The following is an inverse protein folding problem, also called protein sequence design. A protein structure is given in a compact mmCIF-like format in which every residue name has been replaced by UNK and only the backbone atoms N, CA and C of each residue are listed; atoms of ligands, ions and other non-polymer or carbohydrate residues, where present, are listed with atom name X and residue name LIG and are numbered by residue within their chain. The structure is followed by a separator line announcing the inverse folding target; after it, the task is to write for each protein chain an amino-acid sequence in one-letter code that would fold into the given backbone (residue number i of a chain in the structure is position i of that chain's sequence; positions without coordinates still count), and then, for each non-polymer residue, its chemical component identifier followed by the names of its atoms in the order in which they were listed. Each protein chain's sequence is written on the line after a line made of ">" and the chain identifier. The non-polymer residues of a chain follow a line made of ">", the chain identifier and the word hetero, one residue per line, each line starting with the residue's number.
data_IF_613913216256
#
_entry.id   IF_613913216256
#
_cell.length_a   1.000
_cell.length_b   1.000
_cell.length_c   1.000
_cell.angle_alpha   90.00
_cell.angle_beta   90.00
_cell.angle_gamma   90.00
#
_symmetry.space_group_name_H-M   'P 1'
#
loop_
_entity.id
_entity.type
_entity.pdbx_description
1 polymer ?
#
# COMPACT_ATOMS: atom_id res chain seq x y z
N UNK A 1 -49.09 -10.20 -18.56
CA UNK A 1 -47.65 -9.45 -19.28
C UNK A 1 -47.08 -9.30 -17.87
N UNK A 2 -45.85 -10.24 -17.78
CA UNK A 2 -44.70 -10.57 -16.63
C UNK A 2 -43.41 -9.46 -17.27
N UNK A 3 -43.57 -8.39 -16.50
CA UNK A 3 -42.24 -7.61 -16.86
C UNK A 3 -41.04 -7.83 -16.03
N UNK A 4 -40.40 -8.27 -17.04
CA UNK A 4 -38.85 -9.08 -16.40
C UNK A 4 -37.83 -7.97 -16.55
N UNK A 5 -37.41 -7.06 -15.05
CA UNK A 5 -36.59 -6.09 -15.27
C UNK A 5 -35.51 -7.18 -15.53
N UNK A 6 -34.48 -6.67 -16.75
CA UNK A 6 -33.09 -6.60 -16.59
C UNK A 6 -31.89 -6.43 -15.95
N UNK A 7 -31.46 -6.78 -14.97
CA UNK A 7 -30.85 -6.27 -14.17
C UNK A 7 -29.55 -5.85 -15.13
N UNK A 8 -29.29 -4.34 -15.81
CA UNK A 8 -27.72 -4.42 -15.81
C UNK A 8 -26.97 -4.51 -14.62
N UNK A 9 -25.86 -5.42 -15.19
CA UNK A 9 -25.03 -5.59 -13.53
C UNK A 9 -23.81 -4.73 -14.78
N UNK A 10 -23.51 -3.35 -14.48
CA UNK A 10 -22.19 -2.99 -14.59
C UNK A 10 -20.94 -3.49 -13.56
N UNK A 11 -20.17 -4.21 -14.89
CA UNK A 11 -19.06 -4.66 -14.24
C UNK A 11 -17.92 -3.47 -14.44
N UNK A 12 -17.75 -2.72 -13.27
CA UNK A 12 -16.76 -1.83 -13.31
C UNK A 12 -15.36 -2.19 -13.74
N UNK A 13 -14.98 -2.14 -15.50
CA UNK A 13 -14.07 -3.17 -15.38
C UNK A 13 -13.14 -2.48 -15.03
N UNK A 14 -12.28 -3.11 -14.14
CA UNK A 14 -10.92 -2.84 -13.77
C UNK A 14 -9.87 -3.06 -14.84
N UNK A 15 -9.08 -1.62 -15.08
CA UNK A 15 -8.39 -1.67 -15.84
C UNK A 15 -6.88 -2.37 -14.97
N UNK A 16 -6.65 -3.51 -15.64
CA UNK A 16 -5.68 -4.38 -15.11
C UNK A 16 -4.13 -3.24 -15.89
N UNK A 17 -3.87 -2.89 -14.94
CA UNK A 17 -1.93 -2.48 -15.44
C UNK A 17 -1.69 -3.36 -15.95
N UNK A 18 -0.85 -2.28 -17.10
CA UNK A 18 -0.22 -3.35 -18.31
C UNK A 18 1.04 -4.10 -17.79
N UNK A 19 1.09 -5.34 -18.25
CA UNK A 19 1.92 -6.71 -17.90
C UNK A 19 3.60 -5.38 -17.86
N UNK A 20 3.66 -5.17 -19.22
CA UNK A 20 5.02 -4.13 -19.22
C UNK A 20 5.71 -3.16 -18.31
N UNK A 21 4.50 -2.32 -17.66
CA UNK A 21 4.72 -1.54 -16.79
C UNK A 21 5.06 -2.35 -15.35
N UNK A 22 4.44 -3.51 -15.51
CA UNK A 22 5.06 -4.08 -13.63
C UNK A 22 6.48 -4.46 -13.92
N UNK A 23 6.59 -5.00 -15.35
CA UNK A 23 8.24 -5.39 -15.62
C UNK A 23 9.01 -4.44 -15.08
N UNK A 24 8.89 -3.20 -15.74
CA UNK A 24 9.97 -2.00 -15.44
C UNK A 24 9.65 -1.27 -14.68
N UNK A 25 8.79 -1.54 -13.49
CA UNK A 25 8.15 -1.52 -12.20
C UNK A 25 9.81 -2.39 -11.58
N UNK A 26 9.39 -3.52 -11.77
CA UNK A 26 10.62 -4.89 -11.41
C UNK A 26 12.16 -4.17 -11.67
N UNK A 27 12.14 -3.99 -13.02
CA UNK A 27 13.67 -3.47 -13.56
C UNK A 27 14.01 -2.57 -13.01
N UNK A 28 13.39 -1.22 -12.92
CA UNK A 28 13.68 -0.15 -11.90
C UNK A 28 14.24 -0.56 -10.50
N UNK A 29 13.33 -1.35 -9.90
CA UNK A 29 13.76 -1.42 -8.34
C UNK A 29 15.10 -2.09 -8.40
N UNK A 30 15.19 -3.06 -9.32
CA UNK A 30 16.58 -3.67 -9.77
C UNK A 30 17.38 -2.64 -10.00
N UNK A 31 17.14 -2.16 -10.75
CA UNK A 31 18.50 -0.77 -10.96
C UNK A 31 18.79 -0.09 -10.19
N UNK A 32 17.95 0.33 -8.78
CA UNK A 32 17.86 1.44 -7.76
C UNK A 32 19.03 0.33 -6.77
N UNK A 33 18.93 -1.48 -6.62
CA UNK A 33 19.91 -1.85 -6.15
C UNK A 33 20.93 -1.81 -6.66
N UNK A 34 21.25 -2.32 -7.77
CA UNK A 34 22.31 -2.32 -8.29
C UNK A 34 23.18 -0.74 -8.47
N UNK A 35 22.25 0.76 -8.40
CA UNK A 35 23.00 1.98 -8.51
C UNK A 35 24.02 1.85 -7.27
N UNK A 36 23.23 1.34 -6.29
CA UNK A 36 23.40 1.82 -4.60
C UNK A 36 24.37 0.54 -4.33
N UNK A 37 24.48 -0.54 -4.99
CA UNK A 37 25.56 -1.55 -4.58
C UNK A 37 26.65 -1.29 -5.49
N UNK A 38 26.83 -0.33 -6.64
CA UNK A 38 27.86 0.58 -7.13
C UNK A 38 28.36 1.68 -6.30
N UNK A 39 27.57 2.12 -5.55
CA UNK A 39 28.37 3.18 -4.13
C UNK A 39 28.44 2.93 -2.98
N UNK A 40 28.93 2.14 -2.60
CA UNK A 40 29.25 1.70 -1.61
C UNK A 40 29.95 3.01 -0.43
N UNK A 41 29.43 2.69 0.53
CA UNK A 41 30.10 3.61 1.91
C UNK A 41 31.35 3.46 2.24
N UNK A 42 32.07 3.78 2.80
CA UNK A 42 33.58 3.90 2.97
C UNK A 42 33.44 2.53 4.50
N UNK A 43 34.25 1.66 3.96
CA UNK A 43 34.57 0.76 4.81
C UNK A 43 33.66 0.08 4.84
N UNK A 44 33.20 -0.61 3.86
CA UNK A 44 31.39 -1.51 3.67
C UNK A 44 31.72 -3.07 3.90
N UNK A 45 33.23 -3.53 4.00
CA UNK A 45 33.55 -4.96 4.13
C UNK A 45 33.20 -5.03 5.57
N UNK A 46 34.54 -4.08 6.16
CA UNK A 46 35.10 -4.03 8.04
C UNK A 46 33.55 -3.59 8.45
N UNK A 47 32.78 -2.69 8.16
CA UNK A 47 31.14 -2.60 8.59
C UNK A 47 30.28 -3.62 9.01
N UNK A 48 30.57 -4.56 8.02
CA UNK A 48 29.70 -5.37 7.71
C UNK A 48 29.83 -6.83 8.36
N UNK A 49 31.34 -6.91 8.25
CA UNK A 49 31.82 -7.86 9.98
C UNK A 49 31.60 -7.48 11.18
N UNK A 50 31.89 -5.83 11.53
CA UNK A 50 31.98 -5.44 12.99
C UNK A 50 29.96 -5.77 12.95
N UNK A 51 28.75 -5.39 12.26
CA UNK A 51 27.99 -5.27 12.39
C UNK A 51 27.62 -6.77 12.58
N UNK A 52 27.54 -7.35 12.08
CA UNK A 52 27.57 -9.17 12.07
C UNK A 52 28.21 -9.73 13.86
N UNK A 53 29.39 -9.52 13.96
CA UNK A 53 29.68 -9.32 14.98
C UNK A 53 29.34 -9.22 16.46
N UNK A 54 28.53 -8.05 16.00
CA UNK A 54 27.41 -7.05 17.24
C UNK A 54 26.32 -7.70 17.37
N UNK A 55 25.45 -8.05 16.28
CA UNK A 55 24.46 -8.62 16.58
C UNK A 55 24.53 -10.48 17.05
N UNK A 56 25.74 -10.80 16.70
CA UNK A 56 26.21 -12.26 17.73
C UNK A 56 26.11 -12.13 18.96
N UNK A 57 27.00 -10.79 19.48
CA UNK A 57 26.96 -10.31 20.83
C UNK A 57 25.71 -10.14 21.48
N UNK A 58 24.95 -9.39 21.01
CA UNK A 58 23.45 -9.41 21.12
C UNK A 58 22.88 -10.51 21.53
N UNK A 59 22.60 -11.03 21.07
CA UNK A 59 22.12 -12.56 20.53
C UNK A 59 22.73 -13.41 22.04
N UNK A 60 23.82 -13.11 22.44
CA UNK A 60 24.64 -13.99 23.43
C UNK A 60 24.78 -13.45 25.04
N UNK A 61 24.63 -12.03 24.85
CA UNK A 61 24.19 -11.27 25.77
C UNK A 61 22.84 -11.68 26.32
N UNK A 62 22.00 -11.81 25.02
CA UNK A 62 20.41 -12.29 25.64
C UNK A 62 20.11 -13.67 25.95
N UNK A 63 21.43 -14.56 25.80
CA UNK A 63 20.95 -16.29 25.49
C UNK A 63 20.04 -16.49 24.78
N UNK A 64 20.10 -16.13 23.17
CA UNK A 64 19.12 -16.77 22.51
C UNK A 64 19.98 -16.98 21.08
N UNK A 65 21.93 -17.38 21.34
CA UNK A 65 22.18 -17.58 20.56
C UNK A 65 22.05 -19.09 19.84
N UNK A 66 20.81 -19.43 19.74
CA UNK A 66 21.06 -21.10 19.26
C UNK A 66 21.17 -21.49 17.59
N UNK A 67 21.39 -20.59 16.97
CA UNK A 67 21.72 -20.56 15.43
C UNK A 67 22.82 -21.49 15.10
N UNK A 68 24.16 -21.46 15.72
CA UNK A 68 25.43 -22.10 15.54
C UNK A 68 24.61 -23.51 15.83
N UNK A 69 24.39 -24.39 17.25
CA UNK A 69 23.76 -25.49 17.17
C UNK A 69 23.12 -25.77 16.09
N UNK A 70 22.03 -24.85 15.66
CA UNK A 70 21.31 -25.68 14.67
C UNK A 70 21.91 -25.83 13.57
N UNK A 71 23.21 -25.07 12.68
CA UNK A 71 23.73 -24.47 11.59
C UNK A 71 24.88 -26.15 11.88
N UNK A 72 25.19 -26.56 13.16
CA UNK A 72 26.32 -27.30 12.56
C UNK A 72 24.95 -28.83 13.19
N UNK A 73 24.12 -28.47 13.27
CA UNK A 73 23.50 -30.19 13.16
C UNK A 73 22.94 -30.55 11.60
N UNK A 74 22.65 -29.17 10.95
CA UNK A 74 22.31 -29.27 9.30
C UNK A 74 23.40 -29.52 8.67
N UNK A 75 24.17 -28.74 9.21
CA UNK A 75 25.96 -29.45 8.05
C UNK A 75 26.35 -30.90 8.39
N UNK A 76 25.73 -31.79 9.38
CA UNK A 76 25.93 -32.69 9.21
C UNK A 76 24.69 -33.74 8.53
N UNK A 77 23.85 -32.82 7.99
CA UNK A 77 22.61 -34.10 7.56
C UNK A 77 22.66 -34.43 6.00
N UNK A 78 24.05 -34.10 5.59
CA UNK A 78 24.22 -34.66 3.89
C UNK A 78 22.83 -34.25 3.13
N UNK A 79 22.21 -34.54 2.33
CA UNK A 79 21.52 -34.60 1.62
C UNK A 79 20.13 -33.33 1.71
N UNK A 80 19.97 -33.62 3.20
CA UNK A 80 18.90 -32.30 4.09
C UNK A 80 19.09 -30.77 3.71
N UNK A 81 20.92 -30.88 3.87
CA UNK A 81 22.12 -29.76 3.54
C UNK A 81 22.04 -29.04 2.04
N UNK A 82 21.41 -30.27 1.43
CA UNK A 82 21.63 -29.67 0.01
C UNK A 82 20.07 -29.44 -0.50
N UNK A 83 19.09 -29.74 0.27
CA UNK A 83 17.98 -29.69 -0.01
C UNK A 83 17.60 -27.98 0.75
N UNK A 84 18.12 -27.82 1.77
CA UNK A 84 17.79 -26.72 2.47
C UNK A 84 18.95 -25.48 1.71
N UNK A 85 19.76 -25.72 1.46
CA UNK A 85 20.29 -25.07 -0.15
C UNK A 85 19.85 -24.64 -1.16
N UNK A 86 19.00 -25.16 -1.84
CA UNK A 86 17.99 -24.83 -2.53
C UNK A 86 16.72 -24.17 -1.98
N UNK A 87 16.40 -24.63 -1.56
CA UNK A 87 14.89 -24.37 -0.61
C UNK A 87 15.45 -22.59 -0.40
N UNK A 88 16.57 -22.15 -0.04
CA UNK A 88 17.28 -21.23 0.41
C UNK A 88 16.89 -20.20 -0.57
N UNK A 89 17.78 -21.18 -1.83
CA UNK A 89 17.69 -20.04 -3.29
C UNK A 89 16.59 -19.80 -4.10
N UNK A 90 15.82 -20.55 -4.12
CA UNK A 90 14.70 -20.58 -5.14
C UNK A 90 13.06 -20.14 -4.63
N UNK A 91 13.22 -20.65 -3.18
CA UNK A 91 11.59 -20.84 -2.92
C UNK A 91 11.18 -19.55 -2.69
N UNK A 92 11.54 -18.53 -1.97
CA UNK A 92 10.71 -17.80 -1.80
C UNK A 92 10.33 -16.56 -3.01
N UNK A 93 11.31 -16.80 -4.17
CA UNK A 93 11.58 -16.31 -4.89
C UNK A 93 10.45 -16.70 -5.80
N UNK A 94 9.84 -18.10 -5.98
CA UNK A 94 8.95 -19.27 -6.83
C UNK A 94 7.36 -18.52 -5.85
N UNK A 95 7.40 -18.51 -5.03
CA UNK A 95 6.08 -18.34 -4.66
C UNK A 95 5.66 -16.43 -4.32
N UNK A 96 7.00 -15.84 -4.39
CA UNK A 96 6.45 -14.61 -3.99
C UNK A 96 5.89 -14.06 -5.34
N UNK A 97 6.61 -14.49 -6.83
CA UNK A 97 6.32 -14.95 -7.94
C UNK A 97 4.35 -15.49 -9.08
N UNK A 98 4.39 -16.58 -7.95
CA UNK A 98 3.31 -16.94 -7.88
C UNK A 98 1.99 -16.32 -7.34
N UNK A 99 2.48 -15.50 -5.60
CA UNK A 99 1.61 -14.82 -5.66
C UNK A 99 0.83 -13.53 -6.77
N UNK A 100 1.81 -12.91 -7.00
CA UNK A 100 1.93 -12.14 -7.65
C UNK A 100 1.39 -12.07 -8.93
N UNK A 101 1.03 -13.33 -9.65
CA UNK A 101 0.56 -13.98 -10.80
C UNK A 101 -0.74 -14.42 -10.34
N UNK A 102 -0.67 -15.06 -9.42
CA UNK A 102 -2.38 -15.31 -9.31
C UNK A 102 -2.99 -14.16 -8.28
N UNK A 103 -2.67 -13.24 -7.96
CA UNK A 103 -3.16 -11.65 -7.65
C UNK A 103 -3.55 -11.22 -8.98
N UNK A 104 -2.71 -11.11 -9.97
CA UNK A 104 -3.10 -10.31 -10.81
C UNK A 104 -3.84 -10.91 -11.58
N UNK A 105 -3.92 -12.38 -11.83
CA UNK A 105 -5.18 -12.90 -12.89
C UNK A 105 -6.54 -13.29 -11.99
N UNK A 106 -6.67 -13.51 -11.23
CA UNK A 106 -7.43 -13.91 -10.21
C UNK A 106 -7.96 -12.70 -8.53
N UNK A 107 -7.55 -12.30 -8.72
CA UNK A 107 -7.29 -11.32 -7.35
C UNK A 107 -7.20 -9.47 -7.77
N UNK A 108 -7.21 -9.10 -8.95
CA UNK A 108 -7.07 -7.92 -9.33
C UNK A 108 -7.12 -7.16 -8.38
N UNK A 109 -8.34 -6.80 -8.23
CA UNK A 109 -8.87 -5.72 -6.79
C UNK A 109 -7.91 -5.72 -5.71
N UNK A 110 -6.62 -6.65 -5.42
CA UNK A 110 -6.05 -6.58 -4.52
C UNK A 110 -4.33 -6.73 -4.65
N UNK A 111 -3.94 -7.19 -6.18
CA UNK A 111 -2.89 -6.77 -6.82
C UNK A 111 -2.47 -5.38 -6.64
N UNK A 112 -2.69 -4.52 -7.00
CA UNK A 112 -2.46 -2.64 -6.88
C UNK A 112 -1.74 -2.87 -5.45
N UNK A 113 -2.45 -3.09 -4.65
CA UNK A 113 -1.89 -3.23 -3.22
C UNK A 113 -0.54 -3.89 -2.65
N UNK A 114 -0.89 -5.05 -3.26
CA UNK A 114 0.52 -6.04 -2.80
C UNK A 114 1.39 -5.79 -3.78
N UNK A 115 1.17 -4.96 -4.52
CA UNK A 115 2.84 -4.50 -5.35
C UNK A 115 2.96 -3.39 -4.70
N UNK A 116 2.14 -2.18 -4.20
CA UNK A 116 2.66 -1.37 -3.97
C UNK A 116 3.71 -1.55 -2.86
N UNK A 117 3.30 -2.20 -1.71
CA UNK A 117 3.51 -2.96 -0.16
C UNK A 117 4.90 -3.70 -0.60
N UNK A 118 5.17 -4.52 -1.96
CA UNK A 118 5.82 -5.57 -2.24
C UNK A 118 7.41 -4.02 -3.06
N UNK A 119 6.97 -2.97 -3.54
CA UNK A 119 7.95 -1.93 -3.88
C UNK A 119 8.09 -1.44 -2.75
N UNK A 120 7.95 -1.07 -2.00
CA UNK A 120 8.04 -0.15 -0.47
C UNK A 120 8.65 -0.97 0.29
N UNK A 121 8.47 -2.44 0.41
CA UNK A 121 9.43 -3.37 1.45
C UNK A 121 10.71 -3.57 0.66
N UNK A 122 10.99 -3.49 -0.58
CA UNK A 122 12.25 -4.07 -0.95
C UNK A 122 13.18 -2.55 -1.10
N UNK A 123 12.27 -1.39 -1.43
CA UNK A 123 13.15 -0.51 -0.69
C UNK A 123 13.75 0.56 0.22
N UNK A 124 12.58 -0.15 1.05
CA UNK A 124 13.02 0.00 2.55
C UNK A 124 14.80 -0.73 3.13
N UNK A 125 14.19 -2.21 2.54
CA UNK A 125 15.75 -3.02 2.52
C UNK A 125 16.97 -2.74 1.99
N UNK A 126 16.76 -2.45 0.60
CA UNK A 126 18.03 -2.00 0.41
C UNK A 126 18.36 -0.42 0.40
N UNK A 127 17.81 -0.03 1.25
CA UNK A 127 18.17 1.54 2.17
C UNK A 127 18.75 0.50 3.45
N UNK A 128 18.24 -0.22 3.95
CA UNK A 128 19.16 -0.67 4.94
C UNK A 128 20.74 -1.35 4.86
N UNK A 129 20.30 -1.97 3.39
CA UNK A 129 21.43 -2.89 3.15
C UNK A 129 22.62 -1.92 2.83
N UNK A 130 22.23 -0.77 2.47
CA UNK A 130 23.45 0.17 2.23
C UNK A 130 23.79 1.11 3.20
N UNK A 131 22.91 1.46 4.66
CA UNK A 131 23.07 1.98 5.53
C UNK A 131 23.53 0.98 6.60
N UNK A 132 23.24 0.00 6.70
CA UNK A 132 24.04 -1.08 7.84
C UNK A 132 24.16 -2.20 7.14
N UNK A 133 25.39 -2.30 6.17
CA UNK A 133 25.98 -3.62 5.85
C UNK A 133 25.70 -4.36 6.67
N UNK A 134 25.12 -6.16 6.90
CA UNK A 134 25.72 -7.42 7.82
C UNK A 134 26.21 -8.00 6.80
N UNK A 135 27.07 -8.65 7.79
CA UNK A 135 28.14 -9.85 7.15
C UNK A 135 26.99 -11.17 7.74
N UNK A 136 26.70 -12.36 6.97
CA UNK A 136 25.82 -13.13 7.51
C UNK A 136 26.99 -14.75 8.14
N UNK A 137 26.25 -15.17 9.44
CA UNK A 137 27.04 -15.92 10.38
C UNK A 137 28.21 -16.22 9.74
N UNK A 138 27.88 -17.41 8.76
CA UNK A 138 28.64 -18.14 7.83
C UNK A 138 30.15 -17.73 7.48
N UNK A 139 30.14 -16.07 6.99
CA UNK A 139 31.49 -15.52 6.41
C UNK A 139 32.05 -14.86 7.69
N UNK A 140 31.62 -15.11 8.89
CA UNK A 140 32.30 -14.50 10.28
C UNK A 140 33.47 -15.64 10.74
N UNK A 141 34.81 -15.36 10.71
CA UNK A 141 36.09 -16.12 10.85
C UNK A 141 35.66 -16.51 12.13
N UNK A 142 35.91 -15.92 13.11
CA UNK A 142 36.08 -16.12 14.48
C UNK A 142 34.51 -16.98 14.95
N UNK A 143 33.68 -16.83 14.32
CA UNK A 143 32.09 -17.33 14.87
C UNK A 143 31.90 -19.18 15.03
N UNK A 144 32.49 -19.61 14.22
CA UNK A 144 32.76 -21.34 13.99
C UNK A 144 31.38 -21.65 13.25
N UNK A 145 30.53 -20.41 12.54
CA UNK A 145 29.75 -21.40 11.77
C UNK A 145 30.30 -22.00 10.36
N UNK A 146 29.40 -23.32 10.11
CA UNK A 146 29.87 -24.09 8.69
C UNK A 146 29.05 -23.08 7.64
N UNK A 147 30.16 -23.10 6.86
CA UNK A 147 29.20 -22.65 5.48
C UNK A 147 28.56 -24.22 4.41
N UNK A 148 27.57 -24.29 4.64
CA UNK A 148 26.78 -25.42 4.17
C UNK A 148 26.72 -25.10 2.89
N UNK A 149 26.29 -23.75 2.06
CA UNK A 149 26.52 -23.13 0.61
C UNK A 149 27.77 -23.93 0.07
N UNK A 150 28.92 -23.58 0.03
CA UNK A 150 30.00 -24.21 -0.39
C UNK A 150 30.30 -25.71 0.04
N UNK A 151 29.93 -26.43 0.96
CA UNK A 151 29.97 -27.78 1.28
C UNK A 151 29.08 -28.77 0.36
N UNK A 152 27.77 -27.94 0.17
CA UNK A 152 26.94 -28.83 -0.49
C UNK A 152 26.42 -28.48 -1.77
N UNK A 153 27.69 -28.61 -2.41
CA UNK A 153 27.76 -28.44 -4.26
C UNK A 153 26.94 -27.86 -5.03
N UNK A 154 26.06 -26.99 -4.58
CA UNK A 154 24.73 -26.91 -5.23
C UNK A 154 24.38 -26.18 -6.27
N UNK A 155 24.53 -26.85 -7.08
CA UNK A 155 24.11 -26.22 -9.11
C UNK A 155 23.42 -25.13 -9.09
N UNK A 156 23.57 -23.84 -9.10
CA UNK A 156 22.61 -22.39 -9.80
C UNK A 156 22.39 -22.29 -8.09
N UNK A 157 22.94 -22.84 -6.93
CA UNK A 157 22.44 -21.76 -5.76
C UNK A 157 23.13 -20.48 -5.79
N UNK A 158 22.53 -19.71 -5.07
CA UNK A 158 23.94 -18.20 -4.75
C UNK A 158 25.07 -18.80 -4.14
N UNK A 159 26.44 -18.04 -4.83
CA UNK A 159 27.24 -18.74 -4.02
C UNK A 159 28.39 -19.20 -5.60
N UNK A 160 27.72 -19.71 -6.88
CA UNK A 160 27.79 -19.94 -7.75
C UNK A 160 28.14 -19.27 -8.80
N UNK A 161 29.69 -19.21 -9.30
CA UNK A 161 30.39 -18.24 -10.05
C UNK A 161 29.27 -17.38 -11.21
N UNK A 162 28.24 -17.92 -11.73
CA UNK A 162 26.98 -17.08 -12.12
C UNK A 162 26.17 -16.21 -11.13
N UNK A 163 26.29 -15.99 -10.11
CA UNK A 163 25.25 -15.25 -9.11
C UNK A 163 26.46 -14.31 -8.54
N UNK A 164 27.95 -14.34 -8.10
CA UNK A 164 28.76 -13.65 -7.29
C UNK A 164 28.18 -12.66 -7.27
N UNK A 165 27.44 -11.59 -7.96
CA UNK A 165 27.26 -9.99 -7.97
C UNK A 165 26.43 -9.52 -7.23
N UNK A 166 25.70 -10.24 -6.26
CA UNK A 166 24.91 -10.39 -5.25
C UNK A 166 25.29 -9.95 -4.33
N UNK A 167 25.29 -8.75 -3.15
CA UNK A 167 25.77 -8.10 -1.87
C UNK A 167 25.73 -9.25 -0.84
N UNK A 168 26.88 -10.86 -0.45
CA UNK A 168 27.36 -11.56 0.16
C UNK A 168 27.27 -10.94 1.90
N UNK A 169 26.91 -9.59 1.73
CA UNK A 169 27.46 -8.81 3.29
C UNK A 169 25.76 -8.00 3.21
N UNK A 170 24.93 -8.54 3.13
CA UNK A 170 23.56 -7.71 3.07
C UNK A 170 22.41 -8.77 3.59
N UNK A 171 23.04 -9.09 5.00
CA UNK A 171 22.45 -10.65 5.60
C UNK A 171 20.77 -9.50 6.74
N UNK A 172 20.86 -8.67 7.11
CA UNK A 172 19.58 -7.91 8.01
C UNK A 172 18.84 -6.25 6.83
N UNK A 173 17.80 -6.23 6.85
CA UNK A 173 17.04 -7.18 6.85
C UNK A 173 16.92 -8.37 6.03
N UNK A 174 16.33 -9.31 6.02
CA UNK A 174 16.05 -11.04 5.82
C UNK A 174 15.39 -10.80 4.58
N UNK A 175 15.08 -10.90 3.51
CA UNK A 175 14.53 -10.74 2.23
C UNK A 175 14.13 -12.26 1.71
N UNK A 176 14.51 -13.17 1.83
CA UNK A 176 13.97 -14.42 2.29
C UNK A 176 12.50 -14.38 3.19
N UNK A 177 12.70 -14.29 4.41
CA UNK A 177 11.92 -13.88 5.14
C UNK A 177 10.36 -12.78 4.87
N UNK A 178 11.16 -11.46 3.93
CA UNK A 178 10.31 -10.26 4.04
C UNK A 178 9.70 -11.19 2.64
N UNK A 179 10.25 -11.24 1.70
CA UNK A 179 9.27 -11.79 0.76
C UNK A 179 8.24 -13.01 1.00
N UNK A 180 9.04 -14.00 1.44
CA UNK A 180 7.51 -15.28 1.85
C UNK A 180 6.64 -14.97 3.16
N UNK A 181 6.94 -14.01 3.83
CA UNK A 181 6.00 -13.35 4.55
C UNK A 181 5.03 -12.90 4.21
N UNK A 182 5.53 -11.76 2.98
CA UNK A 182 4.65 -10.78 2.26
C UNK A 182 3.80 -11.67 1.49
N UNK A 183 3.76 -12.28 1.14
CA UNK A 183 3.55 -13.58 0.08
C UNK A 183 1.75 -13.75 1.07
N UNK A 184 2.41 -14.34 2.04
CA UNK A 184 1.03 -14.59 3.20
C UNK A 184 0.18 -13.92 3.75
N UNK A 185 1.17 -12.69 3.84
CA UNK A 185 0.04 -11.03 4.01
C UNK A 185 -1.01 -11.17 3.18
N UNK A 186 -0.35 -11.20 1.68
CA UNK A 186 -0.97 -11.01 0.54
C UNK A 186 -2.14 -12.06 -0.06
N UNK A 187 -1.77 -12.90 0.28
CA UNK A 187 -2.70 -14.42 0.15
C UNK A 187 -4.11 -14.23 1.30
N UNK A 188 -3.45 -13.87 2.74
CA UNK A 188 -4.45 -13.39 3.90
C UNK A 188 -5.30 -12.21 3.53
N UNK A 189 -5.43 -11.30 3.46
CA UNK A 189 -5.70 -9.73 2.35
C UNK A 189 -6.47 -10.53 1.61
N UNK A 190 -6.43 -11.07 0.92
CA UNK A 190 -6.87 -11.42 -0.95
C UNK A 190 -7.89 -12.46 -0.16
N UNK A 191 -8.19 -13.14 0.90
CA UNK A 191 -8.84 -14.35 1.14
C UNK A 191 -8.78 -15.10 0.18
N UNK A 192 -7.57 -16.01 0.24
CA UNK A 192 -7.16 -17.11 0.20
C UNK A 192 -7.66 -18.20 0.64
N UNK A 193 -8.10 -19.94 -0.43
CA UNK A 193 -8.39 -20.48 0.81
C UNK A 193 -7.50 -20.95 1.73
N UNK A 194 -8.41 -21.56 2.76
CA UNK A 194 -7.39 -22.12 4.24
C UNK A 194 -6.21 -23.14 3.81
N UNK A 195 -6.50 -24.01 2.82
CA UNK A 195 -5.33 -24.57 2.84
C UNK A 195 -3.60 -23.89 1.88
N UNK A 196 -4.09 -22.83 1.44
CA UNK A 196 -3.18 -21.97 0.79
C UNK A 196 -2.77 -21.27 2.05
N UNK A 197 -3.45 -20.56 2.76
CA UNK A 197 -2.67 -19.81 3.71
C UNK A 197 -1.51 -20.84 4.83
N UNK A 198 -2.53 -21.55 4.94
CA UNK A 198 -1.63 -22.89 5.94
C UNK A 198 -0.18 -23.52 5.32
N UNK A 199 -0.21 -23.88 3.91
CA UNK A 199 1.22 -23.80 2.93
C UNK A 199 1.66 -22.75 3.13
N UNK A 200 1.48 -21.71 3.15
CA UNK A 200 2.24 -20.04 3.17
C UNK A 200 2.87 -19.92 4.15
N UNK A 201 1.66 -20.06 5.42
CA UNK A 201 2.63 -20.10 6.96
C UNK A 201 3.67 -21.54 6.61
N UNK A 202 3.40 -22.79 6.75
CA UNK A 202 4.77 -23.49 6.70
C UNK A 202 5.57 -23.31 5.75
N UNK A 203 5.38 -22.51 4.72
CA UNK A 203 6.89 -21.90 4.01
C UNK A 203 7.69 -21.39 4.89
N UNK A 204 6.91 -20.15 5.28
CA UNK A 204 7.60 -19.02 6.05
C UNK A 204 8.52 -19.42 7.34
N UNK A 205 7.35 -20.47 8.03
CA UNK A 205 8.59 -21.54 9.06
C UNK A 205 9.19 -22.35 8.62
N UNK A 206 9.61 -23.19 7.84
CA UNK A 206 10.49 -23.58 6.24
C UNK A 206 12.04 -22.57 6.23
N UNK A 207 11.71 -21.37 5.39
CA UNK A 207 12.32 -20.36 5.50
C UNK A 207 13.21 -19.83 6.61
N UNK A 208 12.19 -20.04 7.28
CA UNK A 208 13.05 -19.56 8.89
C UNK A 208 14.23 -20.31 9.63
N UNK A 209 13.29 -21.71 9.10
CA UNK A 209 14.69 -23.05 10.00
C UNK A 209 16.10 -23.37 9.15
N UNK A 210 15.49 -22.74 7.50
CA UNK A 210 16.67 -23.00 6.74
C UNK A 210 17.46 -22.13 6.44
N UNK A 211 17.14 -20.66 6.49
CA UNK A 211 18.15 -19.30 6.90
C UNK A 211 19.13 -19.34 7.97
N UNK A 212 18.57 -19.90 9.11
CA UNK A 212 19.63 -19.88 10.45
C UNK A 212 19.95 -21.36 10.53
N UNK A 213 20.04 -22.17 10.27
CA UNK A 213 20.33 -23.71 10.06
C UNK A 213 21.72 -23.81 8.80
N UNK A 214 21.41 -22.86 7.84
CA UNK A 214 22.65 -22.14 7.13
C UNK A 214 23.60 -21.40 7.02
N UNK A 215 23.24 -20.73 8.09
CA UNK A 215 24.37 -19.79 8.65
C UNK A 215 23.85 -18.85 7.48
N UNK A 216 23.06 -18.41 6.97
CA UNK A 216 23.05 -16.83 5.77
C UNK A 216 22.33 -15.87 6.45
N UNK A 217 21.75 -15.89 8.03
CA UNK A 217 20.59 -15.20 8.65
C UNK A 217 21.15 -15.07 10.15
N UNK A 218 20.95 -14.15 10.88
CA UNK A 218 21.10 -14.14 11.99
C UNK A 218 19.13 -14.08 12.20
N UNK A 219 18.47 -15.01 13.36
CA UNK A 219 17.48 -14.98 13.86
C UNK A 219 16.60 -13.09 13.71
N UNK A 220 17.35 -12.91 14.17
CA UNK A 220 17.13 -11.21 14.28
C UNK A 220 17.00 -10.71 12.85
N UNK A 221 17.50 -10.88 11.98
CA UNK A 221 17.51 -10.86 10.37
C UNK A 221 15.99 -11.25 9.90
N UNK A 222 15.37 -12.23 10.62
CA UNK A 222 13.84 -12.91 10.20
C UNK A 222 12.73 -11.22 11.17
N UNK A 223 13.39 -11.32 12.17
CA UNK A 223 12.52 -10.29 12.80
C UNK A 223 12.40 -8.70 12.12
N UNK A 224 13.67 -8.31 11.51
CA UNK A 224 13.93 -7.02 10.58
C UNK A 224 12.65 -7.51 9.39
N UNK A 225 13.19 -8.81 8.50
CA UNK A 225 11.81 -9.29 7.49
C UNK A 225 10.75 -8.88 8.16
N UNK A 226 9.84 -9.30 9.10
CA UNK A 226 8.53 -8.99 8.98
C UNK A 226 8.50 -7.10 9.45
N UNK A 227 9.37 -6.47 9.88
CA UNK A 227 9.40 -5.24 10.46
C UNK A 227 9.38 -4.54 8.89
N UNK A 228 10.35 -4.76 7.58
CA UNK A 228 10.00 -4.31 6.81
C UNK A 228 8.45 -4.35 5.90
N UNK A 229 8.52 -5.45 5.85
CA UNK A 229 6.76 -6.10 5.78
C UNK A 229 5.90 -5.12 6.50
N UNK A 230 5.86 -4.87 7.44
CA UNK A 230 5.19 -4.15 8.31
C UNK A 230 5.35 -2.46 7.79
N UNK A 231 6.40 -2.50 7.16
CA UNK A 231 6.70 -0.67 6.87
C UNK A 231 5.92 -0.96 5.55
N UNK A 232 6.08 -2.09 4.46
CA UNK A 232 5.69 -1.77 3.23
C UNK A 232 4.13 -2.00 3.27
N UNK A 233 3.05 -2.25 4.28
CA UNK A 233 1.80 -2.86 4.21
C UNK A 233 1.43 -0.71 4.67
N UNK A 234 2.06 -0.90 6.11
CA UNK A 234 1.45 0.31 6.13
C UNK A 234 1.49 1.40 5.18
N UNK A 235 2.98 1.69 4.70
CA UNK A 235 3.33 2.78 3.40
C UNK A 235 2.42 2.73 2.08
N UNK A 236 1.74 0.97 1.46
CA UNK A 236 0.95 0.58 0.55
C UNK A 236 -0.35 1.65 1.22
N UNK A 237 -0.84 1.40 2.40
CA UNK A 237 -1.70 1.96 3.06
C UNK A 237 -2.14 3.39 2.88
N UNK A 238 -0.74 4.12 3.30
CA UNK A 238 -0.76 5.21 3.26
C UNK A 238 -0.66 6.12 1.50
N UNK A 239 0.13 5.44 0.74
CA UNK A 239 0.58 5.35 -0.91
C UNK A 239 -0.81 5.76 -1.31
N UNK A 240 -1.77 4.71 -0.95
CA UNK A 240 -3.03 4.60 -1.48
C UNK A 240 -4.05 5.69 -1.27
N UNK A 241 -4.05 6.00 -0.39
CA UNK A 241 -4.75 7.81 0.11
C UNK A 241 -4.15 8.80 -0.44
N UNK A 242 -2.96 8.83 -0.56
CA UNK A 242 -2.48 10.07 -1.34
C UNK A 242 -2.71 10.06 -2.65
N UNK A 243 -2.63 9.20 -3.16
CA UNK A 243 -3.54 8.77 -4.68
C UNK A 243 -4.55 9.04 -4.94
N UNK A 244 -5.58 8.69 -3.99
CA UNK A 244 -6.97 8.75 -3.80
C UNK A 244 -7.40 10.56 -3.67
N UNK A 245 -6.23 11.11 -2.95
CA UNK A 245 -6.43 12.79 -2.60
C UNK A 245 -5.64 13.78 -3.91
N UNK A 246 -4.92 13.15 -4.89
CA UNK A 246 -4.40 14.13 -6.11
C UNK A 246 -5.14 13.33 -7.74
N UNK A 247 -5.82 12.47 -7.60
CA UNK A 247 -6.45 12.00 -9.17
C UNK A 247 -7.84 11.80 -9.66
N UNK A 248 -8.39 12.54 -9.37
CA UNK A 248 -9.81 12.72 -10.14
C UNK A 248 -10.89 13.62 -9.91
N UNK A 249 -11.75 13.53 -10.55
CA UNK A 249 -13.36 14.76 -10.28
C UNK A 249 -13.98 13.14 -9.67
N UNK A 250 -14.31 13.80 -8.48
CA UNK A 250 -15.54 12.93 -8.05
C UNK A 250 -17.04 13.44 -8.31
N UNK A 251 -17.16 12.65 -9.12
CA UNK A 251 -18.91 12.82 -9.90
C UNK A 251 -20.01 12.56 -9.12
N UNK A 252 -20.56 12.82 -7.90
CA UNK A 252 -21.92 12.18 -7.28
C UNK A 252 -23.36 12.46 -8.32
N UNK A 253 -23.97 10.98 -8.18
CA UNK A 253 -25.21 11.44 -8.64
C UNK A 253 -26.13 10.99 -7.96
N UNK A 254 -26.97 11.75 -7.07
CA UNK A 254 -27.78 11.16 -5.98
C UNK A 254 -28.60 10.46 -6.01
N UNK A 255 -29.44 9.70 -7.67
CA UNK A 255 -30.41 8.89 -7.64
C UNK A 255 -30.30 7.60 -7.63
N UNK A 256 -28.75 6.85 -7.35
CA UNK A 256 -28.79 5.65 -7.75
C UNK A 256 -28.20 4.91 -6.72
N UNK A 257 -28.99 3.90 -5.81
CA UNK A 257 -28.84 3.53 -4.16
C UNK A 257 -27.33 2.20 -3.94
N UNK A 258 -26.26 3.37 -4.86
CA UNK A 258 -25.15 2.23 -4.07
C UNK A 258 -24.21 2.63 -2.95
N UNK A 259 -24.39 1.59 -1.70
CA UNK A 259 -23.39 1.90 -0.46
C UNK A 259 -22.71 2.25 -0.58
N UNK A 260 -21.69 3.58 -0.49
CA UNK A 260 -20.35 4.01 0.11
C UNK A 260 -20.24 4.16 1.82
N UNK A 261 -19.80 3.71 2.15
CA UNK A 261 -18.97 3.61 3.68
C UNK A 261 -17.55 3.41 3.57
N UNK A 262 -16.49 3.87 3.72
CA UNK A 262 -15.58 3.67 3.90
C UNK A 262 -14.76 5.08 4.48
N UNK A 263 -14.69 5.23 5.65
CA UNK A 263 -14.14 6.25 6.64
C UNK A 263 -12.80 6.74 6.16
N UNK A 264 -12.35 8.14 6.38
CA UNK A 264 -11.54 8.63 6.89
C UNK A 264 -11.49 9.83 7.21
N UNK A 265 -11.20 10.04 8.89
CA UNK A 265 -10.63 11.26 9.61
C UNK A 265 -9.70 12.00 8.72
N UNK A 266 -9.76 13.08 8.94
CA UNK A 266 -8.79 14.27 9.19
C UNK A 266 -8.71 14.79 10.42
N UNK A 267 -7.19 14.56 11.05
CA UNK A 267 -6.54 15.37 12.09
C UNK A 267 -6.32 16.77 12.08
N UNK A 268 -6.78 17.57 13.01
CA UNK A 268 -6.74 18.91 13.01
C UNK A 268 -5.68 20.13 13.28
N UNK A 269 -4.46 19.65 13.06
CA UNK A 269 -3.31 20.18 13.30
C UNK A 269 -2.24 19.94 12.52
N UNK A 270 -2.22 20.78 11.56
CA UNK A 270 -1.21 21.31 10.75
C UNK A 270 -1.35 22.64 9.56
N UNK A 271 -1.90 23.50 10.82
CA UNK A 271 -2.05 25.11 10.82
C UNK A 271 -1.23 25.60 10.17
N UNK A 272 -1.69 26.52 9.13
CA UNK A 272 -1.19 28.23 9.55
C UNK A 272 -0.02 28.54 9.39
N UNK A 273 -0.09 28.78 7.72
CA UNK A 273 0.81 30.17 7.36
C UNK A 273 0.76 30.27 5.79
N UNK A 274 -0.21 30.66 4.94
CA UNK A 274 0.34 31.05 3.96
C UNK A 274 -0.65 31.57 3.12
N UNK A 275 -1.03 32.35 3.97
CA UNK A 275 -2.25 33.45 2.73
C UNK A 275 -1.70 34.93 3.01
N UNK A 276 -1.48 35.04 1.64
CA UNK A 276 -1.23 36.42 0.62
C UNK A 276 -1.46 35.59 -0.56
N UNK A 277 -2.32 36.52 -1.10
CA UNK A 277 -2.16 37.45 -2.79
C UNK A 277 -2.15 35.85 -3.88
N UNK A 278 -2.73 35.25 -4.44
CA UNK A 278 -2.87 35.66 -6.03
C UNK A 278 -4.44 35.42 -6.26
N UNK A 279 -4.56 36.71 -7.43
CA UNK A 279 -5.58 37.27 -7.76
C UNK A 279 -6.03 36.94 -9.41
N UNK A 280 -5.99 35.35 -9.08
CA UNK A 280 -6.51 34.53 -10.53
C UNK A 280 -7.43 34.84 -10.84
N UNK A 281 -7.78 34.84 -11.99
CA UNK A 281 -9.46 34.63 -12.75
C UNK A 281 -10.31 33.43 -12.39
N UNK A 282 -11.52 33.58 -11.63
CA UNK A 282 -12.30 32.50 -11.58
C UNK A 282 -12.00 31.29 -12.55
N UNK A 283 -11.35 30.32 -12.03
CA UNK A 283 -11.83 28.80 -12.19
C UNK A 283 -13.17 28.71 -13.00
N UNK A 284 -12.88 27.97 -14.82
CA UNK A 284 -14.61 28.18 -15.40
C UNK A 284 -15.41 27.37 -14.53
N UNK A 285 -16.59 27.39 -14.40
CA UNK A 285 -17.52 26.40 -14.02
C UNK A 285 -17.68 25.74 -14.92
N UNK A 286 -17.21 24.33 -14.51
CA UNK A 286 -17.11 23.05 -15.54
C UNK A 286 -18.65 22.50 -15.79
N UNK A 287 -19.03 22.00 -16.95
CA UNK A 287 -19.89 21.14 -17.44
C UNK A 287 -20.45 20.70 -16.74
N UNK A 288 -20.00 19.68 -16.10
CA UNK A 288 -20.68 18.42 -14.91
C UNK A 288 -21.25 19.44 -13.49
N UNK A 289 -20.36 20.41 -13.16
CA UNK A 289 -20.97 21.30 -12.28
C UNK A 289 -22.58 22.28 -12.61
N UNK A 290 -22.28 22.25 -13.78
CA UNK A 290 -23.65 23.09 -14.57
C UNK A 290 -24.49 22.02 -14.60
N UNK A 291 -24.34 20.80 -15.19
CA UNK A 291 -25.41 19.95 -15.22
C UNK A 291 -25.70 19.22 -14.10
N UNK A 292 -25.09 18.90 -12.59
CA UNK A 292 -25.68 18.95 -11.21
C UNK A 292 -26.54 19.94 -10.98
N UNK A 293 -26.19 21.07 -11.04
CA UNK A 293 -26.96 22.54 -10.79
C UNK A 293 -28.14 22.00 -11.23
N UNK A 294 -28.35 21.85 -12.56
CA UNK A 294 -29.70 21.94 -13.30
C UNK A 294 -30.41 20.83 -13.32
N UNK A 295 -30.08 19.34 -12.47
CA UNK A 295 -30.68 18.11 -12.43
C UNK A 295 -30.90 18.36 -11.29
N UNK A 296 -30.49 18.70 -10.41
CA UNK A 296 -30.89 19.60 -8.77
C UNK A 296 -32.38 20.31 -8.91
N UNK A 297 -32.43 21.53 -9.91
CA UNK A 297 -33.51 22.28 -10.38
C UNK A 297 -34.64 21.71 -11.28
N UNK A 298 -34.63 20.36 -11.88
CA UNK A 298 -35.45 19.80 -12.48
C UNK A 298 -35.70 19.21 -11.76
N UNK A 299 -35.66 18.02 -10.69
CA UNK A 299 -35.76 17.26 -9.73
C UNK A 299 -36.52 17.43 -8.81
N UNK A 300 -36.29 19.54 -8.23
CA UNK A 300 -36.80 19.70 -7.06
C UNK A 300 -37.52 20.75 -6.61
N UNK A 301 -37.65 21.39 -8.85
CA UNK A 301 -38.40 22.82 -8.35
C UNK A 301 -37.64 23.88 -8.77
N UNK A 302 -37.97 24.89 -8.95
CA UNK A 302 -37.76 26.52 -8.37
C UNK A 302 -38.36 27.19 -7.78
N UNK A 303 -37.91 27.86 -7.11
CA UNK A 303 -36.22 28.56 -6.84
C UNK A 303 -36.21 27.33 -6.30
N UNK A 304 -34.25 27.04 -5.94
CA UNK A 304 -33.57 26.58 -5.32
C UNK A 304 -32.50 27.37 -4.64
N UNK A 305 -32.79 27.83 -3.34
CA UNK A 305 -31.90 28.42 -3.35
C UNK A 305 -30.22 27.73 -2.70
N UNK A 306 -28.75 29.08 -2.99
CA UNK A 306 -28.13 28.41 -3.14
C UNK A 306 -27.01 29.20 -2.31
N UNK A 307 -26.18 28.56 -0.84
CA UNK A 307 -25.67 29.15 -0.14
C UNK A 307 -23.86 28.41 -1.03
N UNK A 308 -23.18 29.30 -1.41
CA UNK A 308 -21.72 29.05 -1.44
C UNK A 308 -20.89 29.26 0.14
N UNK A 309 -20.44 28.16 0.24
CA UNK A 309 -19.40 28.19 1.55
C UNK A 309 -18.04 27.46 1.62
N UNK A 310 -16.86 28.37 1.79
CA UNK A 310 -15.60 27.90 1.05
C UNK A 310 -14.86 26.65 2.43
N UNK A 311 -14.52 25.76 1.75
CA UNK A 311 -14.16 24.22 2.16
C UNK A 311 -12.44 23.98 2.84
N UNK A 312 -12.30 25.27 2.59
CA UNK A 312 -10.51 25.90 2.87
C UNK A 312 -9.80 25.09 1.65
N UNK A 313 -8.86 24.44 1.49
CA UNK A 313 -8.29 23.96 0.35
C UNK A 313 -9.05 23.15 -0.50
N UNK A 314 -9.82 22.49 -0.69
CA UNK A 314 -10.73 22.35 -1.42
C UNK A 314 -11.36 22.79 -2.02
N UNK A 315 -11.61 24.49 -1.62
CA UNK A 315 -12.56 25.13 -2.52
C UNK A 315 -13.83 25.84 -1.85
N UNK A 316 -14.99 25.61 -2.41
CA UNK A 316 -16.29 25.95 -2.51
C UNK A 316 -17.34 25.27 -2.64
N UNK A 317 -18.04 24.98 -1.14
CA UNK A 317 -19.67 24.46 -1.03
C UNK A 317 -20.36 25.19 -1.83
N UNK A 318 -21.39 24.48 -2.89
CA UNK A 318 -22.47 25.43 -2.82
C UNK A 318 -23.58 24.02 -2.49
N UNK A 319 -24.22 24.60 -1.32
CA UNK A 319 -25.10 23.98 -0.89
C UNK A 319 -26.71 24.53 -1.75
N UNK A 320 -27.22 23.76 -2.36
CA UNK A 320 -28.61 23.63 -2.91
C UNK A 320 -29.45 23.14 -1.86
N UNK A 321 -30.56 24.19 -1.64
CA UNK A 321 -31.75 24.11 -0.89
C UNK A 321 -33.30 24.52 -1.94
N UNK A 322 -33.95 22.77 -2.28
CA UNK A 322 -34.66 22.87 -2.93
C UNK A 322 -36.17 23.13 -1.87
N UNK A 323 -36.99 24.07 -2.59
CA UNK A 323 -38.57 24.78 -1.81
C UNK A 323 -39.13 23.27 -1.21
N UNK A 324 -38.99 22.13 -1.91
CA UNK A 324 -39.72 20.77 -1.14
C UNK A 324 -38.85 20.56 0.04
N UNK A 325 -37.77 21.36 0.76
CA UNK A 325 -36.64 20.77 1.34
C UNK A 325 -35.43 20.08 1.33
N UNK A 326 -35.78 19.59 -0.04
CA UNK A 326 -33.71 18.71 0.03
C UNK A 326 -32.79 19.44 -0.28
N UNK A 327 -31.93 18.71 0.07
CA UNK A 327 -30.63 19.44 -0.06
C UNK A 327 -29.27 18.63 -1.23
N UNK A 328 -29.17 19.71 -2.14
CA UNK A 328 -28.30 19.08 -3.05
C UNK A 328 -27.05 19.94 -2.73
N UNK A 329 -25.77 19.44 -3.09
CA UNK A 329 -24.68 20.00 -3.17
C UNK A 329 -23.48 19.73 -4.22
N UNK A 330 -22.84 20.93 -4.68
CA UNK A 330 -21.78 21.39 -5.77
C UNK A 330 -20.61 21.57 -4.99
N UNK A 331 -19.33 20.64 -5.15
CA UNK A 331 -18.20 21.34 -4.97
C UNK A 331 -17.65 21.92 -6.08
N UNK A 332 -16.70 23.05 -5.69
CA UNK A 332 -16.18 24.15 -6.76
C UNK A 332 -14.78 24.52 -6.24
N UNK A 333 -14.38 24.59 -7.72
CA UNK A 333 -12.57 25.35 -6.86
C UNK A 333 -12.45 26.32 -5.93
N UNK A 334 -13.44 27.56 -6.12
CA UNK A 334 -13.29 28.72 -5.06
C UNK A 334 -14.32 28.89 -5.07
N UNK A 335 -14.76 30.24 -4.43
CA UNK A 335 -16.05 30.81 -3.79
C UNK A 335 -16.27 31.62 -4.83
N UNK A 336 -15.36 32.37 -5.62
CA UNK A 336 -15.96 33.11 -7.12
C UNK A 336 -16.68 31.71 -8.43
N UNK A 337 -15.97 30.34 -8.35
CA UNK A 337 -16.51 29.92 -9.27
C UNK A 337 -17.71 28.91 -8.82
N UNK A 338 -18.07 29.24 -7.56
CA UNK A 338 -19.69 29.06 -7.46
C UNK A 338 -20.83 30.02 -7.26
N UNK A 339 -20.44 31.07 -6.98
CA UNK A 339 -20.64 32.30 -7.32
C UNK A 339 -21.61 32.19 -8.99
N UNK A 340 -20.09 32.13 -9.86
CA UNK A 340 -20.29 31.94 -11.18
C UNK A 340 -21.14 30.74 -11.79
N UNK A 341 -21.25 29.58 -10.49
CA UNK A 341 -22.25 28.41 -10.84
C UNK A 341 -23.52 28.92 -10.63
N UNK A 342 -23.84 29.86 -9.45
CA UNK A 342 -25.57 30.49 -9.45
C UNK A 342 -25.80 30.96 -10.69
N UNK A 343 -24.99 32.13 -10.97
CA UNK A 343 -25.52 32.89 -12.20
C UNK A 343 -25.65 32.01 -13.47
N UNK A 344 -24.75 31.29 -13.54
CA UNK A 344 -25.29 30.26 -14.67
C UNK A 344 -26.12 29.03 -14.86
N UNK A 345 -26.87 28.92 -13.58
CA UNK A 345 -28.08 28.25 -13.71
C UNK A 345 -29.20 28.44 -13.30
N UNK A 346 -29.85 29.14 -14.43
CA UNK A 346 -31.80 29.61 -14.25
C UNK A 346 -32.05 28.90 -12.99
N UNK A 347 -33.01 29.33 -12.01
CA UNK A 347 -33.89 29.17 -11.25
C UNK A 347 -33.08 28.53 -9.66
N UNK A 348 -31.60 28.97 -9.65
CA UNK A 348 -30.71 29.00 -8.35
C UNK A 348 -30.48 30.77 -8.01
N UNK A 349 -30.80 30.29 -7.08
CA UNK A 349 -30.46 32.16 -5.80
C UNK A 349 -29.60 31.96 -4.98
N UNK A 350 -29.07 32.59 -4.67
CA UNK A 350 -27.79 32.83 -3.85
C UNK A 350 -28.70 33.60 -2.61
N UNK A 351 -27.72 32.38 -1.57
CA UNK A 351 -28.52 32.81 -0.34
C UNK A 351 -27.49 32.59 0.96
N UNK A 352 -28.42 32.98 1.89
CA UNK A 352 -27.06 32.79 3.16
C UNK A 352 -27.48 32.12 4.13
N UNK A 353 -27.16 31.14 5.04
CA UNK A 353 -27.38 30.26 6.64
C UNK A 353 -28.12 31.16 7.45
N UNK A 354 -29.76 32.13 7.02
CA UNK A 354 -30.11 32.56 7.69
C UNK A 354 -31.71 31.90 8.12
N UNK A 355 -32.84 31.77 8.99
CA UNK A 355 -33.46 31.25 9.74
C UNK A 355 -34.61 30.90 8.43
N UNK A 356 -34.37 31.57 7.27
CA UNK A 356 -35.86 31.16 6.41
C UNK A 356 -34.91 29.65 6.09
N UNK A 357 -33.60 30.43 5.34
CA UNK A 357 -33.16 29.28 4.57
C UNK A 357 -32.75 28.07 5.01
N UNK A 358 -32.41 27.88 6.60
CA UNK A 358 -32.38 26.93 7.94
C UNK A 358 -33.63 25.84 8.26
N UNK A 359 -34.82 27.07 7.98
CA UNK A 359 -36.26 26.32 8.13
C UNK A 359 -36.98 25.71 6.97
N UNK A 360 -36.27 25.81 5.81
CA UNK A 360 -36.36 25.00 4.52
C UNK A 360 -36.30 24.21 4.26
N UNK A 361 -34.87 23.51 5.20
CA UNK A 361 -34.32 22.54 5.30
C UNK A 361 -34.86 21.52 5.50
N UNK A 362 -35.38 20.16 5.08
CA UNK A 362 -35.68 18.75 6.24
C UNK A 362 -34.69 17.78 5.85
N UNK A 363 -34.35 18.06 7.24
CA UNK A 363 -33.55 17.13 7.78
C UNK A 363 -34.28 15.66 7.94
N UNK A 364 -34.32 14.66 6.69
CA UNK A 364 -35.22 13.34 6.65
C UNK A 364 -34.12 12.46 7.35
N UNK A 365 -34.72 10.99 7.73
CA UNK A 365 -34.08 9.66 7.79
C UNK A 365 -32.96 9.62 6.93
N UNK A 366 -32.87 9.61 5.81
CA UNK A 366 -31.97 9.42 4.97
C UNK A 366 -30.74 10.31 5.39
N UNK A 367 -31.16 11.76 5.69
CA UNK A 367 -29.78 12.90 5.79
C UNK A 367 -29.48 12.45 7.52
N UNK A 368 -29.98 12.00 8.17
CA UNK A 368 -29.81 11.85 9.69
C UNK A 368 -28.54 10.48 9.75
N UNK A 369 -29.26 9.50 8.60
CA UNK A 369 -28.10 8.28 8.58
C UNK A 369 -27.23 8.84 7.73
N UNK A 370 -26.88 9.80 6.70
CA UNK A 370 -25.66 10.12 6.17
C UNK A 370 -24.79 10.81 7.44
N UNK A 371 -25.38 11.79 8.15
CA UNK A 371 -24.54 12.36 9.16
C UNK A 371 -24.22 11.68 9.94
N UNK A 372 -24.83 10.64 10.62
CA UNK A 372 -24.45 9.84 11.80
C UNK A 372 -22.99 9.18 11.49
N UNK A 373 -22.38 8.94 10.35
CA UNK A 373 -21.00 8.32 10.29
C UNK A 373 -21.53 6.80 9.98
N UNK A 374 -20.44 6.60 9.80
CA UNK A 374 -20.41 4.64 9.58
C UNK A 374 -20.97 4.02 10.98
N UNK A 375 -20.47 4.97 12.22
CA UNK A 375 -21.04 3.97 13.18
C UNK A 375 -22.13 4.19 13.96
N UNK A 376 -22.79 4.56 13.49
CA UNK A 376 -24.64 4.73 13.43
C UNK A 376 -25.13 3.93 12.59
N UNK A 377 -24.59 3.06 11.83
CA UNK A 377 -25.28 2.42 10.60
C UNK A 377 -25.41 0.53 10.58
N UNK A 378 -25.08 0.53 12.02
CA UNK A 378 -24.87 -1.04 12.35
C UNK A 378 -26.46 -0.87 13.57
#
# INVERSE_FOLDING_TARGET
>A
MTSTTRRATGRQRSRHPRWWVELLLGLALFGVYAALGALPLPGHDRRALVNGESILDLEAALRVDFEKAVNHWLADQGWLTVVANYEYAFSYLAVTLATLVWLYRRRPEHYGWGRDAFVVLNLVAILCFWLYPVAPPRLLPDAGFVDTVRVGGTWGSWGSPMVEGANQLAAMPSLHIGWAFWASVALARAAAPRWAQTASAAHVAVTFAVIVATGNHYWLDAVGGVAVVWLGVVGAAAWSVVRSTHGGPVIWTASEGRRLWRTRQYSYTDAVTETAADATTPAPVKPAQLAAARAFVADHGKPVKAVVQRIGRAGARVVLVGDDGALGDVVVPSVETGEALIEAVDGVEAAEWDAETVGATVIGAEHRRRMAGPLARR
#
